data_IF_742126414050
#
_entry.id   IF_742126414050
#
_cell.length_a   1.000
_cell.length_b   1.000
_cell.length_c   1.000
_cell.angle_alpha   90.00
_cell.angle_beta   90.00
_cell.angle_gamma   90.00
#
_symmetry.space_group_name_H-M   'P 1'
#
loop_
_entity.id
_entity.type
_entity.pdbx_description
1 polymer ?
#
# COMPACT_ATOMS: atom_id res chain seq x y z
N UNK A 1 -0.23 -13.14 27.92
CA UNK A 1 -1.11 -12.30 27.90
C UNK A 1 -2.61 -12.53 28.62
N UNK A 2 -2.93 -13.56 28.73
CA UNK A 2 -3.73 -14.30 29.56
C UNK A 2 -3.01 -14.45 31.25
N UNK A 3 -3.60 -14.45 32.49
CA UNK A 3 -3.35 -14.69 33.47
C UNK A 3 -3.87 -13.20 35.08
N UNK A 4 -3.66 -13.58 35.89
CA UNK A 4 -4.10 -12.98 37.03
C UNK A 4 -3.56 -11.24 37.25
N UNK A 5 -2.66 -11.54 36.55
CA UNK A 5 -2.21 -10.15 36.33
C UNK A 5 -2.40 -8.95 35.21
N UNK A 6 -3.75 -9.92 34.08
CA UNK A 6 -3.89 -8.92 32.67
C UNK A 6 -4.35 -8.10 33.44
N UNK A 7 -3.80 -6.92 33.00
CA UNK A 7 -4.78 -5.94 32.74
C UNK A 7 -5.55 -5.31 31.98
N UNK A 8 -6.84 -5.02 32.32
CA UNK A 8 -8.09 -4.95 31.46
C UNK A 8 -7.86 -3.32 30.86
N UNK A 9 -8.32 -3.42 29.48
CA UNK A 9 -8.07 -2.56 28.40
C UNK A 9 -7.13 -1.72 27.97
N UNK A 10 -6.42 -3.11 27.64
CA UNK A 10 -5.10 -2.93 26.82
C UNK A 10 -5.39 -3.62 25.44
N UNK A 11 -5.04 -2.98 24.58
CA UNK A 11 -4.90 -3.77 22.70
C UNK A 11 -3.74 -3.81 22.39
N UNK A 12 -3.36 -5.20 22.00
CA UNK A 12 -2.05 -5.53 21.64
C UNK A 12 -2.13 -5.53 20.13
N UNK A 13 -1.25 -5.23 19.31
CA UNK A 13 -0.73 -5.21 17.85
C UNK A 13 0.66 -6.26 18.10
N UNK A 14 0.61 -7.34 17.03
CA UNK A 14 1.65 -8.00 16.44
C UNK A 14 1.75 -8.31 15.41
N UNK A 15 3.07 -8.16 14.54
CA UNK A 15 2.95 -8.26 13.22
C UNK A 15 4.22 -8.88 12.59
N UNK A 16 4.29 -9.80 11.86
CA UNK A 16 5.17 -10.90 11.29
C UNK A 16 5.03 -11.14 10.01
N UNK A 17 6.51 -11.07 9.61
CA UNK A 17 6.49 -11.95 8.14
C UNK A 17 6.27 -13.30 7.97
N UNK A 18 6.65 -13.93 9.48
CA UNK A 18 6.87 -15.73 9.25
C UNK A 18 5.89 -16.36 10.59
N UNK A 19 4.38 -15.97 9.81
CA UNK A 19 3.20 -16.67 11.01
C UNK A 19 3.80 -18.06 11.16
N UNK A 20 3.99 -19.15 10.09
CA UNK A 20 4.23 -20.22 10.61
C UNK A 20 5.31 -20.72 11.87
N UNK A 21 6.40 -19.57 11.74
CA UNK A 21 7.43 -19.51 13.04
C UNK A 21 7.08 -19.15 14.20
N UNK A 22 5.67 -18.90 14.46
CA UNK A 22 5.02 -18.07 15.80
C UNK A 22 4.66 -19.40 16.67
N UNK A 23 4.77 -19.38 17.59
CA UNK A 23 4.62 -20.45 18.64
C UNK A 23 2.95 -20.62 18.32
N UNK A 24 2.31 -22.17 18.59
CA UNK A 24 1.19 -21.87 18.26
C UNK A 24 0.32 -21.63 19.46
N UNK A 25 0.84 -21.29 20.76
CA UNK A 25 0.32 -20.98 21.79
C UNK A 25 0.08 -19.81 21.89
N UNK A 26 1.18 -18.91 20.79
CA UNK A 26 0.86 -17.13 20.88
C UNK A 26 -0.49 -16.65 19.73
N UNK A 27 -0.84 -17.20 19.14
CA UNK A 27 -1.68 -17.50 18.42
C UNK A 27 -3.32 -18.13 18.13
N UNK A 28 -3.42 -18.98 19.25
CA UNK A 28 -4.46 -19.77 19.66
C UNK A 28 -5.64 -18.23 20.48
N UNK A 29 -7.01 -18.69 20.39
CA UNK A 29 -8.21 -18.27 20.50
C UNK A 29 -7.88 -18.17 22.00
N UNK A 30 -8.25 -16.25 22.61
CA UNK A 30 -7.90 -15.84 23.68
C UNK A 30 -6.69 -15.29 24.16
N UNK A 31 -5.71 -15.20 23.18
CA UNK A 31 -4.58 -14.32 22.96
C UNK A 31 -4.63 -13.45 21.98
N UNK A 32 -5.11 -14.06 20.54
CA UNK A 32 -5.29 -13.30 19.04
C UNK A 32 -6.19 -13.68 18.77
N UNK A 33 -7.08 -12.55 18.74
CA UNK A 33 -8.69 -12.38 18.63
C UNK A 33 -8.75 -12.46 16.80
N UNK A 34 -8.37 -11.64 16.18
CA UNK A 34 -8.06 -10.93 14.89
C UNK A 34 -6.65 -10.77 14.51
N UNK A 35 -6.73 -11.75 13.38
CA UNK A 35 -5.54 -11.88 11.91
C UNK A 35 -5.72 -11.46 11.12
N UNK A 36 -5.29 -10.70 10.24
CA UNK A 36 -5.04 -9.43 9.06
C UNK A 36 -3.89 -10.34 8.52
N UNK A 37 -3.79 -10.88 7.04
CA UNK A 37 -2.63 -11.68 6.39
C UNK A 37 -3.08 -9.92 5.54
N UNK A 38 -1.64 -9.34 4.75
CA UNK A 38 -1.48 -8.66 3.79
C UNK A 38 -1.05 -9.31 2.55
N UNK A 39 -1.66 -8.95 2.18
CA UNK A 39 -1.30 -9.32 0.40
C UNK A 39 -0.88 -8.63 -0.19
N UNK A 40 -0.40 -8.39 -0.94
CA UNK A 40 0.41 -7.81 -2.60
C UNK A 40 -0.83 -7.06 -2.82
N UNK A 41 -0.94 -5.65 -3.46
CA UNK A 41 -1.82 -4.87 -3.58
C UNK A 41 -2.69 -5.15 -4.99
N UNK A 42 -4.21 -5.58 -5.01
CA UNK A 42 -4.65 -5.56 -6.06
C UNK A 42 -4.80 -4.17 -6.96
N UNK A 43 -5.16 -4.24 -8.33
CA UNK A 43 -5.51 -2.94 -9.44
C UNK A 43 -6.21 -1.62 -8.58
N UNK A 44 -7.21 -1.96 -8.14
CA UNK A 44 -8.83 -1.33 -7.58
C UNK A 44 -7.71 -0.94 -6.50
N UNK A 45 -6.99 -1.41 -5.55
CA UNK A 45 -6.61 -1.02 -4.16
C UNK A 45 -5.12 0.15 -4.37
N UNK A 46 -4.77 0.01 -5.51
CA UNK A 46 -3.72 0.68 -6.27
C UNK A 46 -4.33 2.11 -6.70
N UNK A 47 -5.77 2.21 -7.39
CA UNK A 47 -6.11 3.03 -7.71
C UNK A 47 -6.35 4.55 -6.41
N UNK A 48 -6.84 3.51 -5.58
CA UNK A 48 -7.69 3.86 -4.13
C UNK A 48 -6.52 4.39 -3.20
N UNK A 49 -5.41 3.59 -3.32
CA UNK A 49 -4.36 4.36 -2.84
C UNK A 49 -3.51 5.67 -3.38
N UNK A 50 -3.34 5.93 -4.29
CA UNK A 50 -3.34 6.75 -5.77
C UNK A 50 -4.09 8.20 -5.31
N UNK A 51 -5.50 7.91 -5.19
CA UNK A 51 -6.68 8.74 -5.19
C UNK A 51 -6.73 9.39 -3.76
N UNK A 52 -6.66 8.68 -2.89
CA UNK A 52 -6.31 9.20 -1.47
C UNK A 52 -5.26 9.63 -0.98
N UNK A 53 -4.09 8.97 -1.77
CA UNK A 53 -3.02 10.06 -1.41
C UNK A 53 -3.04 11.92 -1.71
N UNK A 54 -3.18 11.85 -3.30
CA UNK A 54 -3.50 13.41 -3.98
C UNK A 54 -4.79 14.04 -3.63
N UNK A 55 -5.97 13.27 -3.01
CA UNK A 55 -6.83 14.07 -2.94
C UNK A 55 -6.85 14.71 -0.92
N UNK A 56 -6.18 13.69 -0.02
CA UNK A 56 -6.31 13.86 0.94
C UNK A 56 -5.17 15.41 1.70
N UNK A 57 -3.84 15.25 0.85
CA UNK A 57 -2.88 16.94 0.67
C UNK A 57 -3.58 18.00 -0.24
N UNK A 58 -5.20 17.78 -0.49
CA UNK A 58 -5.44 19.16 -1.18
C UNK A 58 -6.02 19.81 -0.25
N UNK A 59 -6.63 19.35 1.33
CA UNK A 59 -7.16 20.09 2.02
C UNK A 59 -7.49 21.41 2.61
N UNK A 60 -6.00 21.79 2.34
CA UNK A 60 -5.55 23.60 3.14
C UNK A 60 -6.08 24.74 2.22
N UNK A 61 -6.41 24.93 1.02
CA UNK A 61 -6.53 25.89 0.31
C UNK A 61 -7.45 25.87 -1.52
N UNK A 62 -8.83 25.61 -1.17
CA UNK A 62 -9.13 25.37 -2.51
C UNK A 62 -10.49 25.57 -2.63
N UNK A 63 -11.35 26.47 -3.35
CA UNK A 63 -12.36 26.99 -3.89
C UNK A 63 -13.19 26.01 -4.55
N UNK A 64 -14.29 25.73 -4.26
CA UNK A 64 -15.37 24.68 -4.81
C UNK A 64 -14.87 24.24 -6.38
N UNK A 65 -15.12 25.05 -7.16
CA UNK A 65 -14.81 25.02 -8.90
C UNK A 65 -13.54 24.77 -9.29
N UNK A 66 -12.52 24.57 -8.36
CA UNK A 66 -11.12 24.01 -8.46
C UNK A 66 -11.48 22.14 -7.95
N UNK A 67 -11.82 22.50 -7.04
CA UNK A 67 -11.88 20.90 -6.77
C UNK A 67 -12.77 19.63 -7.40
N UNK A 68 -13.62 20.63 -8.18
CA UNK A 68 -14.03 19.72 -9.56
C UNK A 68 -12.91 18.65 -10.59
N UNK A 69 -12.02 19.90 -11.17
CA UNK A 69 -11.43 19.38 -12.40
C UNK A 69 -10.14 18.91 -12.03
N UNK A 70 -9.48 19.34 -10.43
CA UNK A 70 -8.39 18.61 -10.03
C UNK A 70 -8.99 17.13 -9.27
N UNK A 71 -9.96 16.46 -9.03
CA UNK A 71 -10.52 15.59 -8.92
C UNK A 71 -10.54 14.40 -9.62
N UNK A 72 -11.38 15.11 -10.99
CA UNK A 72 -11.05 14.30 -12.48
C UNK A 72 -9.69 14.13 -12.56
N UNK A 73 -8.60 14.87 -12.47
CA UNK A 73 -7.49 14.71 -13.35
C UNK A 73 -7.17 13.39 -12.28
N UNK A 74 -6.78 14.01 -10.97
CA UNK A 74 -6.27 12.71 -10.17
C UNK A 74 -7.34 10.96 -10.28
N UNK A 75 -8.18 11.21 -10.89
CA UNK A 75 -8.99 10.14 -10.68
C UNK A 75 -8.62 9.32 -12.30
N UNK A 76 -8.46 9.97 -13.09
CA UNK A 76 -7.36 9.46 -14.52
C UNK A 76 -6.53 9.14 -14.24
N UNK A 77 -5.71 10.35 -13.45
CA UNK A 77 -3.85 9.45 -13.14
C UNK A 77 -4.37 8.37 -12.50
N UNK A 78 -4.66 7.81 -11.82
CA UNK A 78 -4.93 6.91 -10.59
C UNK A 78 -5.47 5.47 -11.42
N UNK A 79 -6.04 6.00 -12.46
CA UNK A 79 -6.65 4.51 -13.62
C UNK A 79 -5.00 4.19 -14.45
N UNK A 80 -4.69 5.22 -15.03
CA UNK A 80 -3.68 5.21 -15.50
C UNK A 80 -2.47 4.36 -15.05
N UNK A 81 -2.10 4.99 -13.84
CA UNK A 81 -1.34 4.25 -12.91
C UNK A 81 -1.77 2.48 -12.38
N UNK A 82 -3.00 2.55 -12.05
CA UNK A 82 -3.03 0.83 -11.57
C UNK A 82 -3.45 0.83 -12.70
N UNK A 83 -3.47 0.42 -14.08
CA UNK A 83 -3.01 -0.10 -15.49
C UNK A 83 -1.72 -0.14 -15.78
N UNK A 84 -0.87 0.56 -15.69
CA UNK A 84 0.52 0.54 -16.14
C UNK A 84 0.81 -0.70 -14.97
N UNK A 85 0.67 -0.50 -13.82
CA UNK A 85 1.42 -1.64 -12.88
C UNK A 85 0.66 -2.55 -13.28
N UNK A 86 -0.63 -3.12 -13.31
CA UNK A 86 -1.22 -4.67 -14.19
C UNK A 86 -0.68 -5.08 -15.20
N UNK A 87 -0.11 -4.35 -15.92
CA UNK A 87 0.58 -4.69 -17.30
C UNK A 87 1.71 -4.86 -17.21
N UNK A 88 2.31 -4.42 -16.16
CA UNK A 88 3.85 -4.60 -16.40
C UNK A 88 4.08 -6.32 -15.32
N UNK A 89 2.62 -7.27 -15.13
CA UNK A 89 3.07 -8.09 -14.91
C UNK A 89 4.14 -8.67 -13.31
N UNK A 90 4.00 -7.63 -12.58
CA UNK A 90 4.24 -7.59 -11.21
C UNK A 90 3.24 -7.52 -10.23
N UNK A 91 2.95 -8.66 -9.77
CA UNK A 91 1.81 -9.51 -8.36
C UNK A 91 2.70 -9.58 -7.29
N UNK A 92 3.41 -9.10 -6.87
CA UNK A 92 4.37 -8.80 -5.26
C UNK A 92 4.33 -7.41 -5.06
N UNK A 93 4.10 -6.63 -5.77
CA UNK A 93 3.68 -4.90 -4.82
C UNK A 93 2.71 -5.12 -3.49
N UNK A 94 3.67 -4.88 -2.85
CA UNK A 94 2.68 -4.23 -1.56
C UNK A 94 2.34 -2.73 -1.26
N UNK A 95 1.43 -2.64 -0.16
CA UNK A 95 0.98 -0.96 -0.27
C UNK A 95 1.86 0.09 0.14
N UNK A 96 3.10 -0.94 1.00
CA UNK A 96 4.32 0.26 0.91
C UNK A 96 5.41 0.95 0.06
N UNK A 97 5.28 -0.24 -0.95
CA UNK A 97 5.84 0.26 -2.21
C UNK A 97 5.66 1.34 -3.03
N UNK A 98 4.03 1.21 -2.85
CA UNK A 98 2.93 2.39 -3.88
C UNK A 98 3.37 3.62 -3.15
N UNK A 99 2.94 3.44 -1.98
CA UNK A 99 3.30 4.98 -0.99
C UNK A 99 4.79 5.24 -0.71
N UNK A 100 5.46 4.73 -0.97
CA UNK A 100 7.14 4.68 -1.03
C UNK A 100 7.23 5.36 -2.18
N UNK A 101 6.90 5.15 -3.22
CA UNK A 101 6.80 5.95 -4.99
C UNK A 101 5.70 7.11 -4.77
N UNK A 102 4.41 7.07 -4.44
CA UNK A 102 4.13 8.43 -4.19
C UNK A 102 4.63 9.44 -3.50
N UNK A 103 5.13 9.03 -2.31
CA UNK A 103 6.06 10.57 -1.58
C UNK A 103 7.08 10.90 -1.92
N UNK A 104 7.47 10.25 -2.96
CA UNK A 104 8.88 11.13 -3.73
C UNK A 104 8.15 12.17 -4.31
N UNK A 105 7.13 11.92 -4.93
CA UNK A 105 6.39 12.82 -5.69
C UNK A 105 4.66 13.88 -5.29
N UNK A 106 4.96 13.52 -3.55
CA UNK A 106 4.00 14.24 -2.99
C UNK A 106 3.05 15.64 -3.44
N UNK A 107 3.81 16.43 -4.39
CA UNK A 107 3.19 17.31 -4.84
C UNK A 107 3.06 17.32 -6.41
N UNK A 108 3.18 16.51 -7.01
CA UNK A 108 2.76 16.55 -8.36
C UNK A 108 2.49 14.49 -8.70
N UNK A 109 0.98 14.68 -9.09
CA UNK A 109 0.87 13.12 -9.52
C UNK A 109 1.08 12.82 -10.68
N UNK A 110 1.23 13.36 -11.40
CA UNK A 110 1.92 13.58 -12.89
C UNK A 110 2.88 13.18 -12.89
N UNK A 111 4.15 13.42 -12.44
CA UNK A 111 5.16 12.75 -11.72
C UNK A 111 5.43 11.70 -11.61
N UNK A 112 4.74 11.09 -11.08
CA UNK A 112 4.55 9.42 -9.89
C UNK A 112 3.77 8.72 -11.53
N UNK A 113 3.36 9.38 -12.31
CA UNK A 113 2.65 8.54 -13.21
C UNK A 113 4.19 7.85 -14.18
N UNK A 114 4.89 8.96 -14.10
CA UNK A 114 5.65 9.02 -15.46
C UNK A 114 7.00 8.50 -15.01
N UNK A 115 7.64 8.57 -13.33
CA UNK A 115 8.42 7.64 -13.24
C UNK A 115 7.95 6.24 -12.54
N UNK A 116 6.76 6.35 -13.15
CA UNK A 116 6.52 4.56 -12.34
C UNK A 116 7.44 3.33 -12.84
N UNK A 117 7.77 3.30 -14.32
CA UNK A 117 8.31 2.27 -14.84
C UNK A 117 9.56 1.75 -14.44
N UNK A 118 10.30 3.68 -14.53
CA UNK A 118 11.88 3.52 -14.11
C UNK A 118 11.82 3.55 -12.83
N UNK A 119 11.61 4.11 -11.79
CA UNK A 119 12.02 3.59 -10.27
C UNK A 119 11.23 2.82 -9.60
N UNK A 120 9.76 2.45 -10.03
CA UNK A 120 9.49 1.20 -9.26
C UNK A 120 9.40 -0.09 -9.83
N UNK A 121 8.77 -0.04 -11.10
CA UNK A 121 8.26 -1.39 -11.64
C UNK A 121 9.72 -2.02 -12.26
N UNK A 122 10.79 -1.37 -13.12
CA UNK A 122 11.87 -1.89 -13.50
C UNK A 122 12.76 -2.48 -12.71
N UNK A 123 12.79 -1.97 -11.16
CA UNK A 123 14.08 -2.31 -10.24
C UNK A 123 13.46 -3.55 -9.38
N UNK A 124 12.31 -3.82 -9.77
CA UNK A 124 11.64 -5.02 -9.26
C UNK A 124 11.21 -5.98 -10.11
N UNK A 125 11.44 -5.54 -11.24
CA UNK A 125 11.44 -6.46 -12.34
C UNK A 125 12.43 -6.82 -12.28
N UNK A 126 13.81 -6.60 -12.48
CA UNK A 126 15.09 -7.03 -12.11
C UNK A 126 15.26 -8.19 -10.94
N UNK A 127 14.92 -7.68 -10.09
CA UNK A 127 14.98 -8.81 -8.51
C UNK A 127 14.18 -9.79 -8.76
N UNK A 128 13.42 -9.53 -9.65
CA UNK A 128 12.10 -11.39 -9.66
C UNK A 128 12.93 -12.20 -10.29
N UNK A 129 14.06 -11.64 -11.45
CA UNK A 129 14.66 -12.49 -12.35
C UNK A 129 15.95 -12.98 -11.81
N UNK A 130 16.54 -12.20 -11.06
CA UNK A 130 17.67 -12.86 -10.06
C UNK A 130 16.97 -13.72 -9.46
N UNK A 131 16.26 -13.26 -8.79
CA UNK A 131 16.33 -15.01 -7.73
C UNK A 131 15.35 -16.12 -8.54
N UNK A 132 14.97 -16.25 -9.64
CA UNK A 132 14.66 -17.57 -10.65
C UNK A 132 16.14 -18.34 -11.52
N UNK A 133 17.21 -17.32 -10.74
CA UNK A 133 18.26 -17.87 -11.56
C UNK A 133 19.15 -18.56 -10.09
N UNK A 134 18.94 -18.60 -9.23
CA UNK A 134 19.43 -19.33 -7.85
C UNK A 134 18.31 -20.33 -7.94
#
# INVERSE_FOLDING_TARGET
LDGPTATTGRLLFMTTNYRHKLDPALIRSGRIDYEIEFKPVMPSQVKRLFQRFYLSFRDDEITEARETNGNLEVKSLAEQFATQISKSGLTNLSAADIQGHLMKWKSNPQLALDNLDTQLLQPRLRKKNQKKKE
#
